data_IF_498933353472
#
_entry.id   IF_498933353472
#
_cell.length_a   1.000
_cell.length_b   1.000
_cell.length_c   1.000
_cell.angle_alpha   90.00
_cell.angle_beta   90.00
_cell.angle_gamma   90.00
#
_symmetry.space_group_name_H-M   'P 1'
#
loop_
_entity.id
_entity.type
_entity.pdbx_description
1 polymer ?
#
# COMPACT_ATOMS: atom_id res chain seq x y z
N UNK A 1 24.15 -0.53 -11.76
CA UNK A 1 25.32 -0.50 -12.07
C UNK A 1 25.84 -0.96 -13.74
N UNK A 2 25.49 -2.31 -13.92
CA UNK A 2 25.76 -3.00 -14.80
C UNK A 2 25.41 -2.72 -16.12
N UNK A 3 23.96 -2.20 -16.37
CA UNK A 3 23.41 -1.76 -17.70
C UNK A 3 23.79 -0.12 -18.02
N UNK A 4 24.34 0.50 -16.93
CA UNK A 4 25.26 1.86 -17.42
C UNK A 4 26.22 1.67 -17.67
N UNK A 5 27.35 0.50 -17.39
CA UNK A 5 28.64 0.25 -17.55
C UNK A 5 28.26 -0.06 -19.26
N UNK A 6 27.25 -1.05 -19.57
CA UNK A 6 26.92 -1.52 -20.82
C UNK A 6 26.80 -0.36 -21.70
N UNK A 7 25.99 0.73 -21.40
CA UNK A 7 25.95 1.73 -21.79
C UNK A 7 26.69 2.70 -22.44
N UNK A 8 27.70 2.67 -21.39
CA UNK A 8 28.76 3.70 -21.84
C UNK A 8 29.43 3.62 -23.36
N UNK A 9 29.85 4.85 -23.60
CA UNK A 9 30.31 5.54 -25.25
C UNK A 9 28.90 5.82 -25.95
N UNK A 10 27.71 5.23 -25.63
CA UNK A 10 26.76 5.38 -26.52
C UNK A 10 25.82 6.69 -26.54
N UNK A 11 24.78 7.01 -26.96
CA UNK A 11 23.60 8.39 -26.63
C UNK A 11 22.53 7.99 -25.41
N UNK A 12 23.43 7.20 -24.39
CA UNK A 12 22.54 6.93 -23.63
C UNK A 12 22.22 7.98 -22.28
N UNK A 13 21.67 8.91 -21.90
CA UNK A 13 21.53 10.01 -21.35
C UNK A 13 20.55 10.20 -20.43
N UNK A 14 19.65 9.25 -20.17
CA UNK A 14 18.07 8.92 -19.12
C UNK A 14 17.59 7.67 -18.85
N UNK A 15 17.45 7.66 -17.96
CA UNK A 15 16.82 6.41 -17.32
C UNK A 15 15.04 7.07 -16.92
N UNK A 16 13.89 6.41 -17.33
CA UNK A 16 13.05 6.86 -16.93
C UNK A 16 12.45 5.83 -16.11
N UNK A 17 12.02 5.51 -14.90
CA UNK A 17 11.42 4.63 -13.89
C UNK A 17 9.93 5.24 -14.39
N UNK A 18 8.72 4.18 -14.56
CA UNK A 18 7.50 4.11 -14.84
C UNK A 18 7.04 3.37 -13.16
N UNK A 19 6.81 4.81 -12.26
CA UNK A 19 6.73 4.21 -11.10
C UNK A 19 7.35 5.35 -9.67
N UNK A 20 6.99 5.59 -8.67
CA UNK A 20 7.58 5.46 -7.30
C UNK A 20 9.18 5.57 -7.19
N UNK A 21 9.39 4.81 -6.51
CA UNK A 21 10.60 3.81 -6.15
C UNK A 21 11.63 3.78 -7.33
N UNK A 22 13.14 3.76 -6.75
CA UNK A 22 14.12 3.98 -7.42
C UNK A 22 15.26 2.86 -6.79
N UNK A 23 14.48 2.22 -5.69
CA UNK A 23 15.42 1.00 -5.10
C UNK A 23 16.10 0.40 -6.49
N UNK A 24 15.52 -0.35 -7.65
CA UNK A 24 16.62 -0.84 -8.46
C UNK A 24 17.18 0.03 -9.48
N UNK A 25 17.40 0.94 -9.15
CA UNK A 25 18.14 1.91 -9.93
C UNK A 25 19.42 2.52 -8.93
N UNK A 26 20.41 2.40 -9.61
CA UNK A 26 21.80 2.92 -8.68
C UNK A 26 21.87 4.45 -9.09
N UNK A 27 21.32 5.29 -8.44
CA UNK A 27 20.66 6.54 -9.15
C UNK A 27 22.30 7.52 -8.66
N UNK A 28 22.72 6.88 -7.70
CA UNK A 28 24.01 7.59 -7.03
C UNK A 28 25.59 7.38 -8.46
N UNK A 29 25.39 6.31 -8.70
CA UNK A 29 26.46 5.42 -9.94
C UNK A 29 25.70 6.36 -10.96
N UNK A 30 24.59 6.31 -11.68
CA UNK A 30 24.15 7.30 -12.78
C UNK A 30 24.40 8.63 -12.71
N UNK A 31 23.92 9.58 -12.11
CA UNK A 31 24.83 10.56 -12.15
C UNK A 31 25.96 11.00 -11.97
N UNK A 32 26.94 10.10 -11.34
CA UNK A 32 28.40 10.10 -11.59
C UNK A 32 28.91 9.13 -13.10
N UNK A 33 28.02 9.05 -13.98
CA UNK A 33 28.23 8.64 -15.04
C UNK A 33 27.14 9.43 -16.08
N UNK A 34 26.90 10.83 -15.67
CA UNK A 34 25.95 11.63 -16.89
C UNK A 34 24.87 11.08 -17.42
N UNK A 35 24.50 10.47 -16.08
CA UNK A 35 22.78 9.76 -16.73
C UNK A 35 22.13 10.38 -15.81
N UNK A 36 20.76 10.75 -16.61
CA UNK A 36 19.61 11.42 -15.74
C UNK A 36 18.75 10.38 -15.08
N UNK A 37 18.14 10.50 -13.90
CA UNK A 37 17.20 9.40 -13.76
C UNK A 37 16.02 10.13 -13.11
N UNK A 38 14.80 9.66 -13.83
CA UNK A 38 13.63 10.37 -13.47
C UNK A 38 12.59 9.22 -13.30
N UNK A 39 11.53 9.72 -12.44
CA UNK A 39 10.30 8.99 -12.44
C UNK A 39 9.39 9.49 -12.42
N UNK A 40 7.83 8.42 -12.04
CA UNK A 40 6.48 8.98 -12.22
C UNK A 40 5.71 8.82 -11.14
N UNK A 41 6.01 10.27 -10.16
CA UNK A 41 5.68 10.05 -8.86
C UNK A 41 4.37 10.09 -8.93
N UNK A 42 3.31 10.44 -9.54
CA UNK A 42 1.98 10.80 -9.60
C UNK A 42 1.15 9.57 -10.22
N UNK A 43 1.79 9.26 -11.18
CA UNK A 43 0.67 8.11 -12.49
C UNK A 43 0.51 7.00 -11.83
N UNK A 44 1.26 6.29 -10.75
CA UNK A 44 0.40 5.17 -10.36
C UNK A 44 -0.64 5.21 -9.04
N UNK A 45 -0.66 6.11 -8.81
CA UNK A 45 -1.30 6.05 -7.37
C UNK A 45 -2.69 5.60 -7.32
N UNK A 46 -3.72 6.25 -8.70
CA UNK A 46 -4.88 5.67 -8.55
C UNK A 46 -5.27 4.20 -8.25
N UNK A 47 -3.82 3.67 -9.65
CA UNK A 47 -4.22 1.67 -9.80
C UNK A 47 -4.06 1.28 -8.46
N UNK A 48 -2.78 1.77 -7.59
CA UNK A 48 -1.97 1.36 -6.09
C UNK A 48 -3.27 1.31 -5.07
N UNK A 49 -4.02 2.13 -5.32
CA UNK A 49 -4.76 2.53 -4.31
C UNK A 49 -6.19 1.67 -4.85
N UNK A 50 -6.85 0.96 -5.50
CA UNK A 50 -7.76 0.64 -6.28
C UNK A 50 -7.16 -1.15 -6.23
N UNK A 51 -5.82 -1.52 -6.50
CA UNK A 51 -5.46 -3.04 -6.13
C UNK A 51 -5.67 -3.02 -4.47
N UNK A 52 -5.08 -2.49 -3.79
CA UNK A 52 -5.06 -2.29 -2.05
C UNK A 52 -6.40 -2.48 -1.56
N UNK A 53 -7.55 -1.88 -2.39
CA UNK A 53 -8.88 -2.19 -2.16
C UNK A 53 -9.27 -3.75 -2.82
N UNK A 54 -9.25 -3.56 -3.72
CA UNK A 54 -9.45 -5.26 -4.44
C UNK A 54 -8.61 -6.04 -3.89
N UNK A 55 -7.84 -6.00 -3.01
CA UNK A 55 -7.01 -7.27 -2.02
C UNK A 55 -7.57 -7.40 -0.66
N UNK A 56 -8.51 -6.25 0.06
CA UNK A 56 -9.56 -5.69 0.88
C UNK A 56 -10.78 -6.84 0.77
N UNK A 57 -11.13 -6.38 -0.66
CA UNK A 57 -12.40 -7.43 -1.09
C UNK A 57 -12.28 -9.11 -1.48
N UNK A 58 -10.71 -9.02 -1.78
CA UNK A 58 -10.50 -10.53 -1.72
C UNK A 58 -10.15 -11.22 -0.45
N UNK A 59 -9.62 -10.99 0.30
CA UNK A 59 -9.69 -10.93 1.80
C UNK A 59 -10.55 -11.33 2.46
N UNK A 60 -11.81 -10.40 2.13
CA UNK A 60 -12.60 -10.50 3.56
C UNK A 60 -13.62 -11.21 2.66
N UNK A 61 -13.86 -11.23 1.60
CA UNK A 61 -14.64 -12.12 0.36
C UNK A 61 -14.27 -13.59 -0.44
N UNK A 62 -13.05 -14.01 0.25
CA UNK A 62 -12.38 -15.42 -0.14
C UNK A 62 -12.41 -15.44 -2.02
N UNK A 63 -12.66 -14.56 -2.48
CA UNK A 63 -12.23 -13.88 -3.68
C UNK A 63 -11.76 -15.07 -4.79
N UNK A 64 -10.37 -14.49 -4.58
CA UNK A 64 -9.42 -15.72 -5.05
C UNK A 64 -8.52 -17.10 -4.57
N UNK A 65 -9.32 -17.19 -4.09
CA UNK A 65 -9.10 -18.66 -3.14
C UNK A 65 -10.25 -19.53 -3.57
N UNK A 66 -11.56 -18.70 -3.85
CA UNK A 66 -13.02 -19.50 -4.38
C UNK A 66 -12.40 -19.83 -5.68
N UNK A 67 -12.11 -18.31 -6.54
CA UNK A 67 -12.14 -18.66 -7.99
C UNK A 67 -11.11 -19.76 -8.29
N UNK A 68 -9.73 -19.97 -7.53
CA UNK A 68 -9.40 -21.39 -7.38
C UNK A 68 -9.52 -22.11 -7.47
N UNK A 69 -10.47 -22.20 -6.22
CA UNK A 69 -10.71 -23.71 -5.91
C UNK A 69 -12.00 -24.37 -7.04
N UNK A 70 -12.76 -23.39 -7.41
CA UNK A 70 -13.64 -23.23 -8.57
C UNK A 70 -13.04 -24.03 -9.87
N UNK A 71 -11.61 -23.42 -10.62
CA UNK A 71 -11.52 -24.12 -11.64
C UNK A 71 -10.85 -24.61 -11.31
N UNK A 72 -10.73 -25.66 -9.97
CA UNK A 72 -10.09 -27.29 -10.07
C UNK A 72 -11.49 -28.26 -10.22
N UNK A 73 -12.39 -27.63 -10.57
CA UNK A 73 -13.53 -28.14 -10.56
C UNK A 73 -14.21 -28.34 -9.08
N UNK A 74 -14.08 -27.89 -7.86
CA UNK A 74 -14.41 -27.87 -6.74
C UNK A 74 -15.86 -26.97 -6.25
N UNK A 75 -16.77 -26.98 -5.69
CA UNK A 75 -17.79 -26.41 -5.34
C UNK A 75 -18.10 -26.01 -3.51
N UNK A 76 -17.34 -25.18 -2.95
CA UNK A 76 -17.06 -25.19 -1.57
C UNK A 76 -17.82 -24.22 -1.10
N UNK A 77 -18.81 -24.00 -1.32
CA UNK A 77 -19.93 -22.97 -1.31
C UNK A 77 -19.76 -22.68 0.52
N UNK A 78 -19.49 -23.47 0.79
CA UNK A 78 -19.90 -23.81 2.51
C UNK A 78 -18.31 -23.16 3.38
N UNK A 79 -17.40 -23.79 2.94
CA UNK A 79 -16.15 -23.14 3.12
C UNK A 79 -15.41 -21.48 3.06
N UNK A 80 -16.14 -20.72 1.68
CA UNK A 80 -16.35 -19.62 1.37
C UNK A 80 -17.64 -18.57 1.73
N UNK A 81 -18.50 -19.04 2.62
CA UNK A 81 -20.02 -18.53 2.50
C UNK A 81 -19.85 -17.31 3.75
N UNK A 82 -18.88 -17.44 4.70
CA UNK A 82 -18.75 -16.77 5.49
C UNK A 82 -17.63 -15.47 5.99
N UNK A 83 -17.94 -14.97 4.55
CA UNK A 83 -17.28 -13.52 4.68
C UNK A 83 -17.43 -12.51 5.68
N UNK A 84 -16.50 -11.59 5.56
CA UNK A 84 -16.59 -10.44 5.81
C UNK A 84 -16.78 -8.96 5.26
N UNK A 85 -17.93 -8.16 6.36
CA UNK A 85 -18.62 -7.02 5.01
C UNK A 85 -17.68 -6.05 5.86
N UNK A 86 -16.90 -4.95 4.70
CA UNK A 86 -15.93 -3.91 5.21
C UNK A 86 -16.37 -2.37 5.93
N UNK A 87 -18.33 -2.87 5.56
CA UNK A 87 -18.90 -1.51 5.86
C UNK A 87 -18.79 -1.53 7.20
N UNK A 88 -18.55 -0.25 8.56
CA UNK A 88 -18.64 -0.51 9.67
C UNK A 88 -16.92 -1.08 10.32
N UNK A 89 -16.44 -1.72 9.27
CA UNK A 89 -15.00 -1.99 9.64
C UNK A 89 -14.44 -0.90 9.55
N UNK A 90 -13.03 -0.63 10.63
CA UNK A 90 -11.94 0.23 10.41
C UNK A 90 -10.93 -0.24 10.03
N UNK A 91 -10.37 0.92 8.70
CA UNK A 91 -9.40 1.08 7.93
C UNK A 91 -8.21 1.43 8.87
N UNK A 92 -6.81 1.10 9.10
CA UNK A 92 -5.80 2.10 9.68
C UNK A 92 -4.84 2.39 8.60
N UNK A 93 -4.29 3.50 8.18
CA UNK A 93 -3.44 3.77 6.56
C UNK A 93 -1.92 4.27 7.11
N UNK A 94 -1.24 3.38 7.25
CA UNK A 94 0.48 3.65 7.23
C UNK A 94 0.69 4.65 6.33
N UNK A 95 1.23 5.60 6.29
CA UNK A 95 1.65 6.25 5.10
C UNK A 95 0.82 6.83 4.30
N UNK A 96 0.36 8.37 5.02
CA UNK A 96 -1.23 9.17 4.24
C UNK A 96 -0.69 10.07 3.05
N UNK A 97 0.25 9.77 2.36
CA UNK A 97 0.33 10.36 1.02
C UNK A 97 -0.80 10.21 0.13
N UNK A 98 -0.31 10.69 -0.65
CA UNK A 98 -0.92 10.24 -2.22
C UNK A 98 -1.82 8.85 -2.42
N UNK A 99 -1.10 7.78 -2.18
CA UNK A 99 -2.26 6.59 -2.06
C UNK A 99 -3.11 6.64 -0.80
N UNK A 100 -2.47 6.92 -0.17
CA UNK A 100 -3.49 6.61 2.02
C UNK A 100 -4.33 7.48 1.41
N UNK A 101 -4.05 8.71 1.17
CA UNK A 101 -5.44 9.22 0.95
C UNK A 101 -6.70 8.92 -0.62
N UNK A 102 -6.44 7.92 -1.37
CA UNK A 102 -6.73 7.88 -2.38
C UNK A 102 -7.79 6.53 -1.62
N UNK A 103 -6.95 5.59 -1.50
CA UNK A 103 -7.45 4.49 -0.79
C UNK A 103 -8.53 4.81 0.44
N UNK A 104 -8.14 6.10 1.25
CA UNK A 104 -9.13 6.41 1.97
C UNK A 104 -10.29 7.20 1.97
N UNK A 105 -10.51 7.79 0.97
CA UNK A 105 -11.13 8.42 0.11
C UNK A 105 -12.37 6.95 -0.53
N UNK A 106 -11.90 5.48 -0.78
CA UNK A 106 -12.34 4.80 -1.44
C UNK A 106 -13.14 4.18 -0.43
N UNK A 107 -11.95 3.62 0.94
CA UNK A 107 -12.82 3.04 2.17
C UNK A 107 -13.69 3.79 2.80
N UNK A 108 -13.98 5.37 2.72
CA UNK A 108 -14.93 5.78 3.61
C UNK A 108 -16.49 5.74 2.35
N UNK A 109 -16.14 5.98 1.37
CA UNK A 109 -17.34 6.01 0.32
C UNK A 109 -17.99 4.53 0.50
N UNK A 110 -17.19 2.93 0.75
CA UNK A 110 -18.00 1.93 1.02
C UNK A 110 -18.51 1.70 2.19
N UNK A 111 -18.48 2.94 3.29
CA UNK A 111 -18.95 2.60 4.54
C UNK A 111 -17.97 2.57 5.99
N UNK A 112 -16.48 1.85 5.38
CA UNK A 112 -15.70 1.74 6.49
C UNK A 112 -15.06 3.23 7.28
N UNK A 113 -14.84 2.92 8.72
CA UNK A 113 -14.10 3.75 9.43
C UNK A 113 -12.40 3.69 9.09
N UNK A 114 -11.92 5.11 8.79
CA UNK A 114 -10.66 5.39 8.44
C UNK A 114 -10.04 6.00 9.35
N UNK A 115 -8.63 5.27 10.04
CA UNK A 115 -8.07 6.38 10.47
C UNK A 115 -5.92 6.57 9.86
N UNK A 116 -5.55 7.26 10.13
CA UNK A 116 -4.32 7.29 9.06
C UNK A 116 -3.02 7.80 10.45
N UNK A 117 -1.64 7.02 9.68
CA UNK A 117 -0.68 7.06 10.34
C UNK A 117 0.21 7.40 9.38
N UNK A 118 0.95 9.09 9.37
CA UNK A 118 2.24 9.23 8.86
C UNK A 118 3.19 10.61 9.96
N UNK A 119 3.94 10.16 9.40
CA UNK A 119 5.32 11.24 9.98
C UNK A 119 5.38 12.40 9.64
N UNK A 120 4.90 12.98 8.58
CA UNK A 120 4.11 14.46 7.90
C UNK A 120 2.86 14.68 7.95
N UNK A 121 2.35 15.31 8.56
CA UNK A 121 1.02 15.23 8.31
C UNK A 121 0.80 16.78 7.85
N UNK A 122 -0.35 16.24 6.59
CA UNK A 122 -0.46 17.18 5.60
C UNK A 122 -1.65 18.44 6.29
N UNK A 123 -1.66 19.75 5.73
CA UNK A 123 -2.12 20.89 6.78
C UNK A 123 -3.75 20.37 5.96
N UNK A 124 -4.61 20.34 6.67
CA UNK A 124 -6.49 20.38 6.53
C UNK A 124 -6.27 19.57 5.59
N UNK A 125 -5.54 18.46 5.53
CA UNK A 125 -6.07 16.75 4.86
C UNK A 125 -7.21 16.22 5.86
N UNK A 126 -7.15 15.85 7.29
CA UNK A 126 -8.04 15.59 8.12
C UNK A 126 -9.35 16.27 7.80
N UNK A 127 -9.89 17.47 7.80
CA UNK A 127 -10.85 18.05 7.77
C UNK A 127 -11.74 18.08 5.92
N UNK A 128 -10.48 18.11 5.26
CA UNK A 128 -10.97 17.84 3.30
C UNK A 128 -11.79 16.63 3.40
N UNK A 129 -10.72 15.34 4.26
CA UNK A 129 -11.21 13.79 3.58
C UNK A 129 -11.98 13.58 5.48
N UNK A 130 -11.94 14.14 6.18
CA UNK A 130 -12.33 13.25 7.49
C UNK A 130 -11.88 12.21 7.85
N UNK A 131 -10.89 12.26 7.84
CA UNK A 131 -10.16 11.00 8.39
C UNK A 131 -8.49 11.53 9.18
N UNK A 132 -9.43 10.93 10.67
CA UNK A 132 -8.45 11.47 11.52
C UNK A 132 -6.48 10.96 11.57
N UNK A 133 -5.72 11.94 11.55
CA UNK A 133 -4.22 11.59 11.96
C UNK A 133 -4.15 11.08 13.40
N UNK A 134 -3.69 9.65 13.74
CA UNK A 134 -3.30 8.73 15.43
C UNK A 134 -2.53 8.33 15.50
N UNK A 135 -1.92 8.01 16.60
CA UNK A 135 -0.51 7.58 16.85
C UNK A 135 -0.71 6.13 16.30
N UNK A 136 0.24 5.24 15.71
CA UNK A 136 0.32 4.44 15.42
C UNK A 136 0.14 3.34 15.97
N UNK A 137 0.57 3.42 17.60
CA UNK A 137 -0.39 2.02 18.59
C UNK A 137 -1.63 2.41 18.83
N UNK A 138 -2.08 3.56 18.65
CA UNK A 138 -3.33 3.41 18.57
C UNK A 138 -4.52 2.93 16.90
N UNK A 139 -3.62 3.03 16.02
CA UNK A 139 -3.89 2.75 14.32
C UNK A 139 -3.96 1.39 15.04
N UNK A 140 -2.84 0.50 15.22
CA UNK A 140 -2.76 -0.99 15.06
C UNK A 140 -3.96 -1.78 16.15
N UNK A 141 -4.30 -1.23 16.85
CA UNK A 141 -5.36 -1.55 18.27
C UNK A 141 -6.85 -1.59 17.70
N UNK A 142 -7.01 -0.32 16.80
CA UNK A 142 -8.22 0.09 16.33
C UNK A 142 -8.48 -0.95 15.11
N UNK A 143 -7.73 -1.02 14.86
CA UNK A 143 -8.06 -1.35 12.91
C UNK A 143 -8.21 -2.88 12.62
N UNK A 144 -9.21 -3.09 11.61
CA UNK A 144 -9.76 -4.26 11.10
C UNK A 144 -8.93 -5.00 10.33
N UNK A 145 -8.62 -4.06 9.07
CA UNK A 145 -7.10 -3.54 8.07
C UNK A 145 -6.56 -2.44 8.65
N UNK A 146 -5.15 -3.16 7.79
CA UNK A 146 -4.15 -2.56 7.37
C UNK A 146 -3.72 -1.94 6.54
N UNK A 147 -3.30 -1.02 6.25
CA UNK A 147 -2.98 -0.75 4.35
C UNK A 147 -1.57 -0.17 5.08
N UNK A 148 -0.41 -0.57 4.07
CA UNK A 148 1.14 0.13 4.25
C UNK A 148 1.32 0.66 3.04
N UNK A 149 1.79 1.94 3.09
CA UNK A 149 1.70 2.69 1.73
C UNK A 149 3.29 4.10 2.07
N UNK A 150 3.86 3.43 3.11
CA UNK A 150 5.07 4.42 3.52
C UNK A 150 6.04 3.68 2.93
N UNK A 151 7.36 4.04 2.78
CA UNK A 151 8.48 3.74 1.92
C UNK A 151 9.00 2.96 3.28
N UNK A 152 9.98 2.10 2.46
CA UNK A 152 11.17 1.33 3.61
C UNK A 152 11.31 2.56 4.39
N UNK A 153 11.83 1.96 5.61
CA UNK A 153 12.30 2.75 6.74
C UNK A 153 14.07 1.78 7.10
N UNK A 154 15.08 2.78 7.19
CA UNK A 154 16.37 2.60 8.17
C UNK A 154 15.93 1.53 9.39
N UNK A 155 16.43 0.76 9.68
CA UNK A 155 16.49 -0.49 11.40
C UNK A 155 15.70 -1.09 11.31
N UNK A 156 14.87 -1.82 10.41
CA UNK A 156 14.22 -2.93 9.89
C UNK A 156 13.08 -3.10 9.13
N UNK A 157 12.25 -3.61 9.20
CA UNK A 157 10.59 -3.81 9.34
C UNK A 157 9.66 -2.82 10.04
N UNK A 158 9.15 -2.05 9.44
CA UNK A 158 7.50 -1.18 9.17
C UNK A 158 6.61 -1.54 10.55
N UNK A 159 6.21 -3.03 9.81
CA UNK A 159 5.40 -4.09 10.64
C UNK A 159 6.36 -4.90 11.37
N UNK A 160 6.69 -4.79 12.46
CA UNK A 160 7.56 -6.16 13.39
C UNK A 160 6.74 -6.66 14.11
N UNK A 161 7.04 -7.53 15.20
CA UNK A 161 6.60 -8.48 16.15
C UNK A 161 6.16 -7.85 17.10
N UNK A 162 6.65 -6.44 17.87
CA UNK A 162 6.10 -6.23 18.50
C UNK A 162 4.95 -4.95 18.46
N UNK A 163 4.76 -4.26 17.18
CA UNK A 163 3.62 -3.78 16.34
C UNK A 163 2.73 -4.95 16.02
N UNK A 164 3.12 -6.15 15.90
CA UNK A 164 1.67 -7.32 15.24
C UNK A 164 1.42 -7.69 16.52
N UNK A 165 2.12 -7.80 17.70
CA UNK A 165 1.41 -8.26 18.76
C UNK A 165 0.32 -6.74 19.87
N UNK A 166 0.45 -5.55 19.01
CA UNK A 166 -0.29 -4.70 19.07
C UNK A 166 -1.96 -4.44 18.41
N UNK A 167 -1.66 -5.68 17.17
CA UNK A 167 -2.92 -5.71 16.62
C UNK A 167 -4.17 -6.69 17.18
N UNK A 168 -5.25 -6.13 16.36
CA UNK A 168 -6.66 -7.29 16.70
C UNK A 168 -6.29 -8.84 16.08
N UNK A 169 -6.92 -9.50 17.14
CA UNK A 169 -6.74 -10.97 16.56
C UNK A 169 -7.56 -11.19 15.11
N UNK A 170 -6.82 -11.78 13.73
CA UNK A 170 -7.56 -11.76 12.71
C UNK A 170 -7.50 -10.41 11.78
N UNK A 171 -6.83 -9.41 12.10
CA UNK A 171 -6.27 -8.60 11.66
C UNK A 171 -5.65 -8.26 9.59
N UNK A 172 -6.44 -7.90 8.96
CA UNK A 172 -5.64 -8.41 7.49
C UNK A 172 -4.60 -7.13 7.07
N UNK A 173 -3.65 -7.59 7.01
CA UNK A 173 -2.85 -6.51 6.21
C UNK A 173 -2.11 -6.92 4.80
N UNK A 174 -2.65 -5.05 4.10
CA UNK A 174 -2.45 -5.53 3.16
C UNK A 174 -0.85 -4.30 2.75
N UNK A 175 0.09 -4.83 1.65
CA UNK A 175 0.84 -4.60 1.02
C UNK A 175 1.47 -4.15 -0.20
#
# INVERSE_FOLDING_TARGET
AKQIDEAKGSRFKCVIRAGVGLDNIDVQYAKDNGIEVKNTPKSPSESVAELAMAHMFSCARYISIAGHSMREGKWEKKAYGKGIELTGKTLGIVGFGRIGQKLGKMAKAIGMNVVAFDIFHIPGIEEELGIPYVEMDELLAKSDFISVHAPAVDGGALINAERIAKMKDGVVIIN
#
